data_IF_549027069169
#
_entry.id   IF_549027069169
#
_cell.length_a   1.000
_cell.length_b   1.000
_cell.length_c   1.000
_cell.angle_alpha   90.00
_cell.angle_beta   90.00
_cell.angle_gamma   90.00
#
_symmetry.space_group_name_H-M   'P 1'
#
loop_
_entity.id
_entity.type
_entity.pdbx_description
1 polymer ?
#
# COMPACT_ATOMS: atom_id res chain seq x y z
N UNK A 1 -55.10 -60.19 -57.55
CA UNK A 1 -53.96 -60.98 -57.39
C UNK A 1 -53.01 -61.00 -57.08
N UNK A 2 -51.66 -60.95 -55.94
CA UNK A 2 -50.83 -60.57 -55.59
C UNK A 2 -49.89 -61.53 -55.22
N UNK A 3 -49.37 -61.25 -56.57
CA UNK A 3 -47.81 -62.13 -56.78
C UNK A 3 -46.98 -61.77 -55.25
N UNK A 4 -46.76 -61.99 -54.47
CA UNK A 4 -45.90 -61.88 -53.45
C UNK A 4 -44.33 -62.43 -53.40
N UNK A 5 -43.61 -62.54 -54.39
CA UNK A 5 -42.51 -63.54 -54.83
C UNK A 5 -41.64 -62.85 -55.02
N UNK A 6 -40.61 -62.19 -54.60
CA UNK A 6 -39.21 -61.98 -54.44
C UNK A 6 -38.73 -61.01 -53.42
N UNK A 7 -39.94 -60.56 -52.37
CA UNK A 7 -38.90 -60.50 -51.25
C UNK A 7 -38.19 -61.20 -50.31
N UNK A 8 -36.97 -61.30 -50.19
CA UNK A 8 -35.64 -62.14 -49.35
C UNK A 8 -34.39 -62.10 -50.18
N UNK A 9 -33.99 -61.57 -50.83
CA UNK A 9 -32.40 -61.43 -50.82
C UNK A 9 -31.88 -60.99 -49.15
N UNK A 10 -31.71 -62.12 -48.68
CA UNK A 10 -30.77 -61.83 -47.43
C UNK A 10 -30.18 -60.52 -47.16
N UNK A 11 -30.94 -60.37 -45.83
CA UNK A 11 -30.67 -59.24 -45.03
C UNK A 11 -29.06 -59.68 -44.48
N UNK A 12 -28.00 -60.74 -44.95
CA UNK A 12 -26.64 -60.85 -44.21
C UNK A 12 -25.78 -60.24 -44.46
N UNK A 13 -25.25 -59.57 -43.41
CA UNK A 13 -24.19 -58.62 -43.41
C UNK A 13 -22.73 -59.56 -43.74
N UNK A 14 -21.41 -58.73 -43.39
CA UNK A 14 -20.60 -59.19 -43.86
C UNK A 14 -20.52 -60.56 -43.10
N UNK A 15 -20.87 -60.36 -41.84
CA UNK A 15 -20.33 -61.10 -41.09
C UNK A 15 -21.63 -62.80 -41.04
N UNK A 16 -21.01 -63.98 -41.65
CA UNK A 16 -21.93 -64.96 -41.55
C UNK A 16 -21.59 -65.47 -40.57
N UNK A 17 -20.37 -65.71 -39.28
CA UNK A 17 -19.97 -66.65 -38.96
C UNK A 17 -19.96 -66.00 -37.22
N UNK A 18 -20.63 -66.72 -35.89
CA UNK A 18 -20.22 -66.16 -34.44
C UNK A 18 -18.47 -65.37 -34.40
N UNK A 19 -18.03 -66.78 -34.98
CA UNK A 19 -16.45 -66.07 -35.18
C UNK A 19 -15.98 -65.17 -35.96
N UNK A 20 -16.66 -64.91 -37.01
CA UNK A 20 -16.00 -63.14 -37.86
C UNK A 20 -17.00 -62.31 -36.69
N UNK A 21 -18.06 -62.62 -36.02
CA UNK A 21 -18.29 -61.31 -35.21
C UNK A 21 -17.48 -60.82 -34.31
N UNK A 22 -16.89 -62.38 -33.63
CA UNK A 22 -15.77 -61.96 -32.83
C UNK A 22 -14.83 -60.96 -32.61
N UNK A 23 -14.18 -61.41 -33.98
CA UNK A 23 -12.63 -60.78 -34.56
C UNK A 23 -13.59 -59.19 -35.59
N UNK A 24 -15.00 -59.24 -35.54
CA UNK A 24 -14.98 -57.59 -35.74
C UNK A 24 -15.07 -56.81 -34.77
N UNK A 25 -15.57 -57.30 -33.70
CA UNK A 25 -16.13 -56.32 -32.24
C UNK A 25 -14.76 -56.34 -31.61
N UNK A 26 -13.56 -57.34 -31.86
CA UNK A 26 -12.18 -57.15 -31.63
C UNK A 26 -11.29 -55.80 -31.61
N UNK A 27 -11.28 -56.05 -33.27
CA UNK A 27 -10.91 -54.69 -34.32
C UNK A 27 -11.36 -53.15 -34.05
N UNK A 28 -12.61 -53.27 -34.31
CA UNK A 28 -13.92 -52.20 -34.02
C UNK A 28 -13.25 -51.26 -32.49
N UNK A 29 -13.23 -52.60 -31.12
CA UNK A 29 -13.21 -51.67 -30.14
C UNK A 29 -11.79 -52.01 -29.51
N UNK A 30 -11.55 -53.22 -29.58
CA UNK A 30 -10.22 -53.71 -28.52
C UNK A 30 -9.00 -52.71 -28.97
N UNK A 31 -8.62 -52.70 -30.87
CA UNK A 31 -7.24 -52.40 -31.36
C UNK A 31 -7.61 -50.99 -31.04
N UNK A 32 -8.14 -50.19 -31.10
CA UNK A 32 -8.81 -48.52 -31.20
C UNK A 32 -8.31 -48.07 -29.73
N UNK A 33 -8.64 -48.75 -28.91
CA UNK A 33 -8.86 -48.48 -27.46
C UNK A 33 -7.59 -48.76 -26.73
N UNK A 34 -6.51 -49.96 -27.32
CA UNK A 34 -5.15 -50.52 -26.99
C UNK A 34 -4.31 -49.18 -27.76
N UNK A 35 -4.81 -48.71 -29.02
CA UNK A 35 -4.04 -47.86 -29.75
C UNK A 35 -4.04 -46.51 -28.94
N UNK A 36 -5.11 -45.63 -28.71
CA UNK A 36 -5.36 -44.98 -27.55
C UNK A 36 -4.62 -44.44 -26.65
N UNK A 37 -4.47 -45.70 -25.76
CA UNK A 37 -4.30 -46.00 -24.62
C UNK A 37 -2.64 -46.00 -25.03
N UNK A 38 -2.13 -46.38 -26.02
CA UNK A 38 -0.54 -46.41 -26.84
C UNK A 38 0.12 -45.04 -26.58
N UNK A 39 -0.84 -44.39 -27.63
CA UNK A 39 -0.69 -42.89 -28.18
C UNK A 39 -0.56 -41.99 -26.39
N UNK A 40 -1.91 -42.37 -26.11
CA UNK A 40 -1.29 -41.13 -24.74
C UNK A 40 -0.57 -41.73 -23.87
N UNK A 41 -0.04 -42.97 -23.80
CA UNK A 41 1.29 -43.49 -23.20
C UNK A 41 2.14 -42.67 -23.72
N UNK A 42 2.54 -42.90 -25.22
CA UNK A 42 3.66 -42.28 -25.77
C UNK A 42 3.43 -40.60 -25.57
N UNK A 43 2.58 -39.71 -25.80
CA UNK A 43 2.60 -38.52 -25.43
C UNK A 43 2.92 -38.09 -24.22
N UNK A 44 2.64 -39.13 -22.90
CA UNK A 44 2.76 -38.94 -21.78
C UNK A 44 4.16 -38.81 -21.54
N UNK A 45 4.70 -40.01 -22.10
CA UNK A 45 6.42 -40.75 -21.94
C UNK A 45 7.16 -39.70 -22.18
N UNK A 46 7.56 -38.98 -23.22
CA UNK A 46 8.33 -37.50 -23.20
C UNK A 46 8.21 -37.02 -21.77
N UNK A 47 7.71 -37.02 -20.91
CA UNK A 47 7.39 -35.95 -20.19
C UNK A 47 7.60 -37.05 -18.52
N UNK A 48 8.76 -37.45 -18.39
CA UNK A 48 9.58 -38.02 -17.07
C UNK A 48 8.96 -39.36 -16.36
N UNK A 49 10.96 -39.82 -15.99
CA UNK A 49 10.58 -41.08 -14.91
C UNK A 49 9.86 -41.01 -13.60
N UNK A 50 9.58 -41.96 -13.09
CA UNK A 50 8.68 -41.94 -11.95
C UNK A 50 9.47 -41.41 -10.46
N UNK A 51 8.89 -40.58 -9.77
CA UNK A 51 9.30 -40.02 -8.37
C UNK A 51 9.04 -38.99 -8.00
N UNK A 52 7.84 -38.66 -7.27
CA UNK A 52 7.38 -38.01 -6.67
C UNK A 52 6.63 -36.92 -7.07
N UNK A 53 5.81 -35.82 -6.60
CA UNK A 53 4.77 -34.72 -6.92
C UNK A 53 3.77 -34.74 -7.93
N UNK A 54 2.55 -35.49 -7.77
CA UNK A 54 1.48 -35.51 -8.14
C UNK A 54 0.25 -34.99 -7.72
N UNK A 55 0.62 -33.74 -7.30
CA UNK A 55 -0.15 -32.35 -6.66
C UNK A 55 -0.41 -31.04 -7.92
N UNK A 56 0.59 -31.67 -8.61
CA UNK A 56 0.50 -30.30 -9.76
C UNK A 56 -0.09 -30.14 -10.93
N UNK A 57 -0.27 -31.07 -11.29
CA UNK A 57 -0.72 -31.10 -12.45
C UNK A 57 -2.24 -31.61 -12.50
N UNK A 58 -3.37 -31.38 -12.17
CA UNK A 58 -4.86 -31.16 -12.91
C UNK A 58 -5.07 -30.27 -12.55
N UNK A 59 -5.30 -28.60 -12.36
CA UNK A 59 -5.76 -27.69 -12.58
C UNK A 59 -6.62 -27.42 -13.89
N UNK A 60 -7.61 -27.55 -13.91
CA UNK A 60 -8.75 -26.94 -14.98
C UNK A 60 -8.86 -26.08 -15.27
N UNK A 61 -8.40 -24.81 -14.89
CA UNK A 61 -8.07 -23.52 -15.10
C UNK A 61 -7.06 -22.45 -15.05
N UNK A 62 -5.97 -23.34 -15.30
CA UNK A 62 -4.87 -22.67 -16.09
C UNK A 62 -3.51 -21.29 -14.91
N UNK A 63 -4.05 -21.82 -13.37
CA UNK A 63 -3.31 -21.49 -12.58
C UNK A 63 -2.19 -22.31 -12.38
N UNK A 64 -1.21 -21.71 -12.02
CA UNK A 64 0.06 -22.56 -11.31
C UNK A 64 -0.01 -22.64 -10.20
N UNK A 65 0.89 -23.79 -9.41
CA UNK A 65 0.71 -23.66 -7.82
C UNK A 65 1.33 -22.60 -7.47
N UNK A 66 2.31 -21.64 -8.04
CA UNK A 66 2.85 -20.49 -7.66
C UNK A 66 1.66 -19.19 -7.89
N UNK A 67 0.30 -19.00 -8.39
CA UNK A 67 0.04 -18.51 -8.73
C UNK A 67 -1.06 -18.60 -7.66
N UNK A 68 -1.21 -20.10 -6.96
CA UNK A 68 -2.37 -20.41 -5.84
C UNK A 68 -1.66 -20.30 -4.77
N UNK A 69 -0.34 -20.29 -4.33
CA UNK A 69 0.06 -19.98 -3.53
C UNK A 69 0.18 -18.22 -3.18
N UNK A 70 0.31 -17.41 -4.37
CA UNK A 70 0.76 -15.88 -4.35
C UNK A 70 -0.61 -15.53 -3.72
N UNK A 71 -1.99 -16.12 -4.62
CA UNK A 71 -3.20 -15.94 -3.82
C UNK A 71 -3.72 -15.93 -2.73
N UNK A 72 -2.94 -16.92 -2.64
CA UNK A 72 -3.46 -17.35 -0.72
C UNK A 72 -2.52 -15.98 -0.19
N UNK A 73 -1.19 -16.03 -0.62
CA UNK A 73 -0.75 -15.27 0.14
C UNK A 73 -1.50 -13.54 0.21
N UNK A 74 -1.25 -13.33 -0.82
CA UNK A 74 -2.58 -12.10 -0.64
C UNK A 74 -3.53 -12.03 0.25
N UNK A 75 -4.31 -13.08 0.64
CA UNK A 75 -5.78 -12.95 1.28
C UNK A 75 -5.27 -13.23 2.94
N UNK A 76 -3.95 -13.46 3.09
CA UNK A 76 -3.33 -13.58 4.30
C UNK A 76 -2.83 -12.29 5.19
N UNK A 77 -2.77 -11.35 4.16
CA UNK A 77 -2.07 -10.27 4.22
C UNK A 77 -2.70 -9.97 5.65
N UNK A 78 -2.26 -9.28 6.89
CA UNK A 78 -3.05 -8.75 7.42
C UNK A 78 -3.61 -7.50 7.37
N UNK A 79 -5.28 -7.89 7.45
CA UNK A 79 -5.60 -6.43 7.35
C UNK A 79 -5.63 -5.51 8.45
N UNK A 80 -4.72 -4.74 8.60
CA UNK A 80 -4.58 -4.27 10.10
C UNK A 80 -3.49 -4.68 10.92
N UNK A 81 -2.83 -3.79 11.32
CA UNK A 81 -2.04 -4.36 12.66
C UNK A 81 -2.69 -3.25 13.84
N UNK A 82 -2.72 -3.96 14.71
CA UNK A 82 -3.41 -3.28 16.16
C UNK A 82 -2.41 -3.29 17.01
N UNK A 83 -1.60 -1.80 16.95
CA UNK A 83 -0.70 -1.79 18.44
C UNK A 83 -1.35 -1.04 19.10
N UNK A 84 -1.15 -1.70 19.98
CA UNK A 84 -1.47 -1.99 21.54
C UNK A 84 -0.80 -0.97 22.05
N UNK A 85 -1.04 0.57 22.49
CA UNK A 85 0.04 1.45 23.59
C UNK A 85 -0.59 1.10 24.63
N UNK A 86 0.88 0.92 25.68
CA UNK A 86 0.42 0.73 27.07
C UNK A 86 0.12 2.28 27.74
N UNK A 87 -0.74 2.24 28.31
CA UNK A 87 -2.08 3.56 28.64
C UNK A 87 -1.00 4.45 29.63
N UNK A 88 0.19 3.20 31.03
CA UNK A 88 0.33 4.00 31.58
C UNK A 88 1.97 4.67 30.90
N UNK A 89 2.46 5.07 29.84
CA UNK A 89 3.45 5.82 29.38
C UNK A 89 3.60 7.26 29.66
N UNK A 90 4.23 7.36 30.07
CA UNK A 90 4.47 9.04 30.32
C UNK A 90 3.99 10.03 29.00
N UNK A 91 3.01 10.91 29.46
CA UNK A 91 2.27 12.00 28.52
C UNK A 91 3.75 12.46 27.74
N UNK A 92 3.31 12.64 26.02
CA UNK A 92 4.24 13.51 26.24
C UNK A 92 4.21 14.51 25.94
N UNK A 93 4.60 15.97 26.07
CA UNK A 93 4.58 17.30 26.20
C UNK A 93 3.19 18.01 25.03
N UNK A 94 2.90 19.20 25.10
CA UNK A 94 2.23 19.25 24.06
C UNK A 94 2.78 19.82 22.98
N UNK A 95 3.83 20.85 23.12
CA UNK A 95 4.52 21.13 22.09
C UNK A 95 4.99 19.89 20.87
N UNK A 96 5.33 18.93 21.79
CA UNK A 96 6.07 17.81 21.10
C UNK A 96 5.14 16.96 20.13
N UNK A 97 3.60 16.76 20.44
CA UNK A 97 2.80 16.06 19.73
C UNK A 97 2.10 17.37 18.37
N UNK A 98 2.50 18.86 18.94
CA UNK A 98 1.97 19.32 17.92
C UNK A 98 2.86 19.43 16.75
N UNK A 99 4.46 19.30 17.02
CA UNK A 99 5.39 19.01 16.00
C UNK A 99 5.39 17.92 15.48
N UNK A 100 5.03 16.45 16.00
CA UNK A 100 5.07 15.93 15.11
C UNK A 100 3.86 15.28 14.30
N UNK A 101 2.65 16.12 14.83
CA UNK A 101 1.34 15.88 13.56
C UNK A 101 0.55 17.37 13.37
N UNK A 102 0.55 18.23 14.46
CA UNK A 102 -0.19 19.46 13.93
C UNK A 102 0.25 20.42 13.12
N UNK A 103 1.87 20.49 13.06
CA UNK A 103 2.23 21.61 12.21
C UNK A 103 2.54 21.48 10.99
N UNK A 104 1.79 20.35 10.14
CA UNK A 104 2.22 20.28 9.07
C UNK A 104 0.86 21.21 8.57
N UNK A 105 -0.27 21.49 8.76
CA UNK A 105 -1.44 22.27 8.67
C UNK A 105 -1.34 23.67 9.31
N UNK A 106 -0.90 24.16 10.50
CA UNK A 106 -1.03 24.66 11.45
C UNK A 106 -0.13 26.31 11.79
N UNK A 107 1.02 25.56 11.05
CA UNK A 107 1.86 26.16 10.81
C UNK A 107 1.74 27.36 9.44
N UNK A 108 1.65 26.91 8.08
CA UNK A 108 0.96 27.44 7.02
C UNK A 108 -0.25 28.02 7.10
N UNK A 109 -1.04 27.83 8.42
CA UNK A 109 -2.41 27.95 7.86
C UNK A 109 -3.02 26.93 6.58
N UNK A 110 -2.82 25.46 6.11
CA UNK A 110 -3.48 24.91 5.01
C UNK A 110 -4.76 24.61 5.25
N UNK A 111 -5.58 25.02 3.86
CA UNK A 111 -6.89 24.48 4.14
C UNK A 111 -7.65 25.48 5.53
N UNK A 112 -7.40 26.87 5.13
CA UNK A 112 -8.50 27.93 6.14
C UNK A 112 -8.12 27.36 7.95
N UNK A 113 -6.67 26.31 7.79
CA UNK A 113 -6.20 25.94 9.26
C UNK A 113 -5.94 27.43 10.37
N UNK A 114 -6.31 27.75 11.17
CA UNK A 114 -5.45 28.70 12.19
C UNK A 114 -3.84 28.73 12.42
N UNK A 115 -3.22 29.75 11.92
CA UNK A 115 -1.85 29.34 12.25
C UNK A 115 -1.25 29.33 13.79
N UNK A 116 -0.66 28.67 14.02
CA UNK A 116 0.43 28.92 15.18
C UNK A 116 0.73 30.33 15.51
N UNK A 117 -0.06 30.93 16.66
CA UNK A 117 0.79 32.21 17.02
C UNK A 117 -0.02 33.55 16.16
N UNK A 118 -0.91 33.40 15.53
CA UNK A 118 -1.59 34.13 15.20
C UNK A 118 -2.97 34.86 16.11
N UNK A 119 -2.91 35.72 17.02
CA UNK A 119 -3.52 36.11 17.80
C UNK A 119 -5.53 36.47 17.51
N UNK A 120 -5.00 36.84 16.12
CA UNK A 120 -6.21 37.45 15.74
C UNK A 120 -6.95 36.52 14.98
N UNK A 121 -6.61 35.35 14.25
CA UNK A 121 -7.51 33.89 14.18
C UNK A 121 -7.55 32.89 15.12
N UNK A 122 -6.96 33.29 16.57
CA UNK A 122 -7.10 32.34 17.68
C UNK A 122 -8.14 33.14 18.72
N UNK A 123 -8.17 34.51 18.80
CA UNK A 123 -9.18 34.91 19.66
C UNK A 123 -10.72 34.48 19.54
N UNK A 124 -11.05 34.37 18.49
CA UNK A 124 -12.92 34.20 18.50
C UNK A 124 -12.52 32.32 18.76
N UNK A 125 -11.55 31.68 19.00
CA UNK A 125 -11.66 30.26 18.83
C UNK A 125 -11.45 30.07 20.40
N UNK A 126 -10.32 30.93 21.06
CA UNK A 126 -10.40 30.59 22.49
C UNK A 126 -11.50 30.83 23.51
N UNK A 127 -12.19 32.02 22.90
CA UNK A 127 -13.74 32.30 23.42
C UNK A 127 -14.39 31.03 23.21
N UNK A 128 -14.49 29.55 22.55
CA UNK A 128 -15.42 28.79 22.25
C UNK A 128 -15.32 27.89 23.80
N UNK A 129 -14.04 27.75 24.48
CA UNK A 129 -13.68 27.18 25.91
C UNK A 129 -12.53 25.87 25.02
N UNK A 130 -11.87 25.70 26.21
CA UNK A 130 -10.91 24.46 25.69
C UNK A 130 -11.27 23.55 25.34
N UNK A 131 -12.52 22.79 26.27
CA UNK A 131 -13.62 20.97 25.74
C UNK A 131 -14.04 21.63 24.24
N UNK A 132 -14.35 22.62 23.90
CA UNK A 132 -14.28 23.01 22.55
C UNK A 132 -13.62 22.36 21.17
N UNK A 133 -12.55 23.52 21.66
CA UNK A 133 -11.37 23.45 20.42
C UNK A 133 -10.58 21.56 20.87
N UNK A 134 -10.76 20.92 21.99
CA UNK A 134 -10.32 19.54 21.97
C UNK A 134 -11.53 18.89 21.20
N UNK A 135 -12.64 19.16 21.60
CA UNK A 135 -13.46 18.24 20.80
C UNK A 135 -12.86 18.60 19.42
N UNK A 136 -12.72 19.40 18.85
CA UNK A 136 -12.64 19.63 17.57
C UNK A 136 -11.42 19.28 16.66
N UNK A 137 -10.66 18.62 17.78
CA UNK A 137 -9.37 17.87 17.55
C UNK A 137 -9.77 16.55 17.54
N UNK A 138 -9.86 16.19 18.27
CA UNK A 138 -10.63 14.57 18.35
C UNK A 138 -11.43 14.04 17.35
N UNK A 139 -12.85 15.44 17.28
CA UNK A 139 -13.99 14.94 15.90
C UNK A 139 -13.33 15.42 14.60
N UNK A 140 -12.31 15.81 14.54
CA UNK A 140 -12.38 16.57 13.04
C UNK A 140 -13.03 18.00 13.22
N UNK A 141 -12.78 18.98 12.46
CA UNK A 141 -13.56 20.22 11.96
C UNK A 141 -13.07 20.50 10.34
N UNK A 142 -14.13 20.56 9.83
CA UNK A 142 -13.63 21.42 8.38
C UNK A 142 -12.75 20.20 7.45
N UNK A 143 -11.85 20.86 7.01
CA UNK A 143 -10.26 19.74 7.09
C UNK A 143 -9.67 19.40 7.66
N UNK A 144 -10.11 19.71 9.14
CA UNK A 144 -9.19 19.00 9.60
C UNK A 144 -9.68 17.33 10.40
N UNK A 145 -8.90 15.95 9.97
CA UNK A 145 -8.91 15.03 10.23
C UNK A 145 -9.77 14.98 11.74
N UNK A 146 -10.31 13.70 12.01
CA UNK A 146 -10.60 13.18 13.40
C UNK A 146 -9.11 12.74 14.11
N UNK A 147 -8.67 12.93 15.42
CA UNK A 147 -7.69 12.81 15.48
C UNK A 147 -6.69 13.47 15.95
N UNK A 148 -6.70 14.79 14.95
CA UNK A 148 -5.77 15.43 14.02
C UNK A 148 -5.35 14.95 13.31
N UNK A 149 -5.15 13.87 12.77
CA UNK A 149 -4.49 13.12 11.86
C UNK A 149 -3.60 11.85 12.09
N UNK A 150 -4.12 11.62 13.36
CA UNK A 150 -3.06 10.13 13.48
C UNK A 150 -3.42 9.76 15.06
N UNK A 151 -2.10 9.43 15.82
CA UNK A 151 -2.04 8.14 16.34
C UNK A 151 -2.11 8.75 17.88
N UNK A 152 -2.14 9.74 18.62
CA UNK A 152 -2.11 10.32 19.71
C UNK A 152 -2.89 9.53 20.57
N UNK A 153 -2.83 9.47 22.53
CA UNK A 153 -4.08 9.14 23.15
C UNK A 153 -4.40 10.55 23.36
N UNK A 154 -5.78 11.18 23.52
CA UNK A 154 -6.61 12.01 23.71
C UNK A 154 -6.09 13.06 24.61
N UNK A 155 -5.70 12.57 26.03
CA UNK A 155 -4.67 13.81 26.42
C UNK A 155 -3.46 14.10 26.08
N UNK A 156 -2.59 13.41 25.38
CA UNK A 156 -1.66 14.22 24.23
C UNK A 156 -2.30 14.93 23.45
N UNK A 157 -3.49 14.85 22.67
CA UNK A 157 -4.45 15.45 21.77
C UNK A 157 -4.33 17.44 22.53
N UNK A 158 -5.10 16.95 23.92
CA UNK A 158 -5.32 18.10 24.44
C UNK A 158 -4.51 19.36 25.01
N UNK A 159 -3.44 18.15 25.28
CA UNK A 159 -1.66 18.89 25.57
C UNK A 159 -1.29 19.43 24.31
N UNK A 160 -1.24 19.40 23.29
CA UNK A 160 -1.13 19.93 21.87
C UNK A 160 -2.17 20.83 21.76
N UNK A 161 -3.42 20.83 22.13
CA UNK A 161 -4.73 21.92 21.52
C UNK A 161 -4.27 23.02 22.70
N UNK A 162 -3.73 22.73 24.07
CA UNK A 162 -3.52 23.92 25.11
C UNK A 162 -2.14 24.85 24.64
N UNK A 163 -0.99 23.25 24.28
CA UNK A 163 0.08 24.99 23.69
C UNK A 163 -0.02 25.41 22.46
N UNK A 164 -1.52 24.99 21.25
CA UNK A 164 -1.34 25.69 20.27
C UNK A 164 -2.19 27.19 20.86
N UNK A 165 -3.40 26.78 21.69
CA UNK A 165 -4.07 28.12 21.94
C UNK A 165 -3.71 28.96 22.64
N UNK A 166 -2.06 28.60 23.27
CA UNK A 166 -1.71 29.81 23.99
C UNK A 166 -0.70 29.98 23.64
N UNK A 167 -0.41 29.47 22.24
CA UNK A 167 0.79 30.80 21.49
C UNK A 167 -0.64 31.27 20.82
N UNK A 168 -1.64 31.20 20.60
CA UNK A 168 -2.62 31.74 19.94
C UNK A 168 -3.30 33.22 20.85
N UNK A 169 -2.73 33.07 21.96
CA UNK A 169 -2.83 34.17 23.34
C UNK A 169 -4.06 33.18 24.47
N UNK A 170 -4.59 31.89 24.43
CA UNK A 170 -5.02 31.93 25.44
C UNK A 170 -4.10 31.48 26.99
N UNK A 171 -4.47 31.18 27.91
CA UNK A 171 -4.28 30.79 28.74
C UNK A 171 -4.98 29.57 29.79
N UNK A 172 -4.98 28.26 28.64
CA UNK A 172 -5.19 26.99 29.56
C UNK A 172 -4.21 26.32 29.89
N UNK A 173 -4.25 25.62 30.96
CA UNK A 173 -3.49 24.81 31.88
C UNK A 173 -3.40 23.47 30.77
N UNK A 174 -2.27 22.94 31.26
CA UNK A 174 -1.98 21.95 30.36
C UNK A 174 -2.78 20.30 30.86
N UNK A 175 -3.37 19.53 30.07
CA UNK A 175 -4.34 18.24 30.98
C UNK A 175 -3.30 17.48 31.71
N UNK A 176 -2.99 16.97 33.08
CA UNK A 176 -2.44 16.44 32.84
C UNK A 176 -3.51 14.74 33.45
N UNK A 177 -2.73 13.44 33.10
CA UNK A 177 -3.34 12.67 33.76
C UNK A 177 -3.71 12.46 34.85
N UNK A 178 -5.35 12.16 35.41
CA UNK A 178 -5.42 12.39 36.82
C UNK A 178 -5.22 11.48 37.94
N UNK A 179 -4.69 11.87 38.67
CA UNK A 179 -3.56 11.27 39.63
C UNK A 179 -4.71 10.30 40.58
N UNK A 180 -4.92 9.79 39.57
CA UNK A 180 -6.39 8.29 40.11
C UNK A 180 -6.72 7.39 39.51
N UNK A 181 -5.77 7.69 38.07
CA UNK A 181 -6.44 6.12 36.89
C UNK A 181 -6.36 4.38 37.30
N UNK A 182 -5.65 4.49 38.63
CA UNK A 182 -5.08 3.07 39.13
C UNK A 182 -6.99 2.84 39.90
N UNK A 183 -7.51 3.67 40.00
CA UNK A 183 -8.67 3.34 40.89
C UNK A 183 -10.27 3.23 39.83
N UNK A 184 -10.42 2.95 39.37
CA UNK A 184 -11.83 2.16 38.49
C UNK A 184 -11.99 1.14 38.05
N UNK A 185 -10.94 -0.27 38.71
CA UNK A 185 -11.62 -1.12 38.66
C UNK A 185 -11.15 -2.21 39.70
N UNK A 186 -12.52 -1.87 40.61
CA UNK A 186 -12.59 -2.13 42.01
C UNK A 186 -13.91 -2.65 42.22
N UNK A 187 -13.75 -4.24 41.61
CA UNK A 187 -15.00 -5.15 42.72
C UNK A 187 -14.99 -6.47 41.48
N UNK A 188 -14.00 -7.26 42.20
CA UNK A 188 -14.06 -8.91 42.21
C UNK A 188 -12.42 -9.31 42.66
N UNK A 189 -12.36 -9.30 43.60
CA UNK A 189 -11.22 -10.25 43.99
C UNK A 189 -11.38 -11.58 44.32
N UNK A 190 -10.71 -12.69 44.80
CA UNK A 190 -8.96 -11.81 44.84
C UNK A 190 -7.91 -12.93 44.96
N UNK A 191 -6.56 -13.40 44.57
CA UNK A 191 -5.52 -14.10 45.00
C UNK A 191 -5.30 -15.27 44.71
N UNK A 192 -4.53 -15.79 43.97
CA UNK A 192 -3.59 -16.34 44.17
C UNK A 192 -1.80 -16.46 44.03
N UNK A 193 -1.27 -16.14 44.58
CA UNK A 193 0.29 -15.23 44.36
C UNK A 193 0.97 -16.41 44.78
N UNK A 194 2.22 -16.80 43.73
CA UNK A 194 3.44 -17.06 44.82
C UNK A 194 4.27 -16.74 43.65
N UNK A 195 5.58 -16.37 44.04
CA UNK A 195 6.64 -15.36 44.47
C UNK A 195 8.08 -15.62 43.20
N UNK A 196 8.97 -14.34 43.14
CA UNK A 196 10.06 -14.54 42.84
C UNK A 196 10.83 -14.01 42.06
N UNK A 197 11.80 -13.15 41.63
CA UNK A 197 12.81 -12.63 42.66
C UNK A 197 13.35 -11.68 41.67
N UNK A 198 13.33 -10.57 42.69
CA UNK A 198 14.10 -9.19 42.71
C UNK A 198 15.80 -9.08 42.77
N UNK A 199 16.21 -9.12 41.40
CA UNK A 199 18.14 -9.03 41.36
C UNK A 199 18.08 -7.60 40.71
N UNK A 200 18.78 -6.84 41.90
CA UNK A 200 19.35 -5.53 41.59
C UNK A 200 20.74 -5.49 40.47
N UNK A 201 20.65 -5.19 39.78
CA UNK A 201 22.27 -4.54 39.09
C UNK A 201 22.22 -2.64 38.86
N UNK A 202 22.89 -2.51 40.09
CA UNK A 202 23.24 -1.44 39.64
C UNK A 202 24.50 -1.17 38.87
N UNK A 203 24.83 -1.18 37.99
CA UNK A 203 26.24 -0.22 37.44
C UNK A 203 26.57 0.73 36.42
N UNK A 204 26.68 1.71 36.37
CA UNK A 204 27.89 2.66 35.77
C UNK A 204 27.17 2.85 34.12
N UNK A 205 27.50 3.50 33.27
CA UNK A 205 27.91 4.23 32.47
C UNK A 205 29.28 4.37 32.36
N UNK A 206 29.95 4.01 30.77
CA UNK A 206 30.74 4.33 30.34
C UNK A 206 30.92 3.92 28.62
N UNK A 207 30.97 5.13 27.80
CA UNK A 207 30.76 4.80 26.25
C UNK A 207 32.64 4.35 25.88
N UNK A 208 32.80 3.45 24.82
CA UNK A 208 34.08 3.12 24.00
C UNK A 208 34.05 4.64 23.01
N UNK A 209 34.72 5.27 22.98
CA UNK A 209 35.43 6.25 21.80
C UNK A 209 36.63 5.38 21.35
N UNK A 210 36.46 5.62 20.15
CA UNK A 210 37.77 5.39 19.08
C UNK A 210 38.11 5.99 18.42
N UNK A 211 38.99 7.15 18.85
CA UNK A 211 39.59 7.83 18.34
C UNK A 211 41.14 7.50 17.03
N UNK A 212 40.55 8.22 15.96
CA UNK A 212 41.87 8.12 15.01
C UNK A 212 41.88 9.74 14.75
N UNK A 213 42.66 10.11 15.29
CA UNK A 213 43.52 11.70 14.98
C UNK A 213 44.50 11.79 14.01
N UNK A 214 45.04 12.88 13.56
CA UNK A 214 44.78 13.57 12.60
C UNK A 214 46.70 13.90 12.40
N UNK A 215 46.83 14.58 10.96
CA UNK A 215 47.85 15.58 10.32
C UNK A 215 47.75 15.87 8.78
N UNK A 216 48.54 17.13 8.86
CA UNK A 216 48.06 18.39 8.56
C UNK A 216 47.93 19.54 7.48
N UNK A 217 47.76 20.45 7.77
CA UNK A 217 47.92 21.65 6.21
C UNK A 217 48.96 22.24 6.57
N UNK A 218 49.28 23.08 5.34
CA UNK A 218 50.44 23.97 5.07
C UNK A 218 50.16 24.16 3.52
N UNK A 219 50.10 25.74 3.51
CA UNK A 219 51.10 26.00 2.09
C UNK A 219 49.73 26.79 1.77
N UNK A 220 49.06 28.26 1.34
CA UNK A 220 48.95 29.34 -0.02
C UNK A 220 49.70 29.48 -1.07
N UNK A 221 48.98 30.05 -2.09
CA UNK A 221 49.82 30.49 -3.39
C UNK A 221 48.29 31.34 -3.90
N UNK A 222 48.84 32.37 -4.91
CA UNK A 222 47.82 33.37 -4.62
C UNK A 222 46.67 33.73 -6.49
N UNK A 223 46.03 34.29 -6.42
CA UNK A 223 44.95 34.11 -7.41
C UNK A 223 44.97 34.65 -8.89
N UNK A 224 44.32 33.67 -9.78
CA UNK A 224 44.30 34.05 -11.14
C UNK A 224 43.60 34.84 -11.70
N UNK A 225 42.77 35.57 -12.50
CA UNK A 225 41.51 36.00 -12.63
C UNK A 225 40.83 35.24 -13.71
N UNK A 226 39.50 35.74 -14.04
CA UNK A 226 38.59 34.80 -14.36
C UNK A 226 38.38 34.40 -16.11
N UNK A 227 38.40 33.22 -16.63
CA UNK A 227 38.15 32.81 -17.62
C UNK A 227 36.47 32.27 -17.85
N UNK A 228 36.10 32.82 -19.32
CA UNK A 228 35.18 33.01 -19.57
C UNK A 228 33.96 31.89 -19.71
N UNK A 229 33.24 31.86 -19.95
CA UNK A 229 32.44 31.09 -19.45
C UNK A 229 31.63 29.67 -20.51
N UNK A 230 32.31 28.38 -20.09
CA UNK A 230 32.52 27.37 -20.52
C UNK A 230 30.88 26.69 -20.20
N UNK A 231 30.37 26.20 -22.02
CA UNK A 231 29.19 25.42 -21.84
C UNK A 231 28.77 24.67 -20.29
N UNK A 232 27.51 25.22 -20.17
CA UNK A 232 26.66 24.09 -19.07
C UNK A 232 27.36 22.49 -19.99
N UNK A 233 27.16 22.10 -18.57
CA UNK A 233 27.50 20.40 -18.62
C UNK A 233 26.18 19.90 -18.97
N UNK A 234 25.65 18.91 -20.11
CA UNK A 234 24.25 18.34 -20.18
C UNK A 234 23.79 17.87 -19.12
N UNK A 235 22.09 18.01 -18.65
CA UNK A 235 21.53 17.18 -18.02
C UNK A 235 21.91 15.90 -18.23
N UNK A 236 22.14 14.82 -16.63
CA UNK A 236 22.23 13.22 -16.96
C UNK A 236 20.91 13.05 -17.65
N UNK A 237 21.30 12.22 -18.50
CA UNK A 237 20.32 11.31 -19.06
C UNK A 237 19.74 10.72 -18.44
N UNK A 238 18.21 10.84 -17.87
CA UNK A 238 17.18 10.19 -16.73
C UNK A 238 17.33 8.68 -17.09
N UNK A 239 17.83 8.02 -16.59
CA UNK A 239 17.99 6.97 -15.87
C UNK A 239 17.02 6.06 -16.46
N UNK A 240 16.52 4.74 -18.04
CA UNK A 240 15.80 4.35 -17.76
C UNK A 240 14.68 3.98 -16.90
N UNK A 241 13.43 4.30 -17.40
CA UNK A 241 12.54 3.35 -16.54
C UNK A 241 11.87 2.29 -17.03
N UNK A 242 12.16 1.18 -16.15
CA UNK A 242 11.48 -0.18 -16.04
C UNK A 242 10.40 -0.15 -16.48
N UNK A 243 9.94 -1.04 -17.86
CA UNK A 243 8.93 -1.35 -18.10
C UNK A 243 7.80 -1.70 -16.69
N UNK A 244 6.91 -1.48 -16.88
CA UNK A 244 5.28 -1.76 -15.92
C UNK A 244 5.84 -0.63 -15.09
N UNK A 245 7.07 0.23 -14.76
CA UNK A 245 7.38 1.07 -13.66
C UNK A 245 5.91 1.85 -13.12
N UNK A 246 5.49 2.18 -14.28
CA UNK A 246 4.24 3.64 -14.77
C UNK A 246 2.99 2.98 -13.61
N UNK A 247 2.67 1.70 -13.97
CA UNK A 247 1.89 0.59 -13.49
C UNK A 247 1.81 0.24 -11.92
N UNK A 248 2.99 0.12 -11.71
CA UNK A 248 3.48 -0.55 -10.72
C UNK A 248 3.28 0.50 -9.54
N UNK A 249 3.79 1.93 -9.70
CA UNK A 249 3.80 2.50 -9.00
C UNK A 249 2.17 3.47 -8.78
N UNK A 250 1.32 3.01 -10.26
CA UNK A 250 -0.12 3.19 -10.22
C UNK A 250 -0.80 2.66 -9.02
N UNK A 251 -0.47 1.51 -9.27
CA UNK A 251 -1.07 0.39 -8.09
C UNK A 251 -0.71 0.40 -6.22
N UNK A 252 0.87 1.21 -6.27
CA UNK A 252 1.05 1.28 -4.71
C UNK A 252 0.25 2.48 -4.42
N UNK A 253 0.69 3.89 -5.46
CA UNK A 253 0.06 4.84 -4.65
C UNK A 253 -0.99 5.43 -5.02
N UNK A 254 -1.19 5.43 -6.38
CA UNK A 254 -2.20 6.44 -6.74
C UNK A 254 -3.66 5.73 -6.77
N UNK A 255 -3.74 4.53 -7.06
CA UNK A 255 -4.94 3.78 -6.87
C UNK A 255 -5.54 3.86 -5.67
N UNK A 256 -5.10 4.30 -4.85
CA UNK A 256 -6.19 4.59 -3.43
C UNK A 256 -6.98 5.41 -3.54
N UNK A 257 -6.73 6.65 -4.40
CA UNK A 257 -8.02 7.65 -4.50
C UNK A 257 -8.28 7.37 -6.22
N UNK A 258 -7.75 7.01 -6.96
CA UNK A 258 -7.74 7.06 -8.34
C UNK A 258 -8.37 5.98 -8.67
N UNK A 259 -8.83 4.74 -7.78
CA UNK A 259 -9.57 3.59 -8.50
C UNK A 259 -11.14 4.13 -8.42
N UNK A 260 -11.42 4.38 -7.43
CA UNK A 260 -12.57 5.20 -6.96
C UNK A 260 -13.23 6.71 -7.17
N UNK A 261 -12.21 7.71 -7.29
CA UNK A 261 -12.21 8.24 -7.43
C UNK A 261 -12.19 9.73 -6.22
N UNK A 262 -11.70 8.73 -5.18
CA UNK A 262 -12.10 9.51 -4.01
C UNK A 262 -11.79 11.10 -4.09
N UNK A 263 -12.32 11.67 -3.34
CA UNK A 263 -12.41 13.56 -3.40
C UNK A 263 -12.60 14.12 -4.53
N UNK A 264 -12.72 13.43 -5.68
CA UNK A 264 -13.09 13.88 -7.32
C UNK A 264 -11.93 13.65 -7.79
N UNK A 265 -10.84 12.87 -7.38
CA UNK A 265 -9.88 12.33 -8.46
C UNK A 265 -10.45 11.79 -9.61
N UNK A 266 -9.74 11.70 -11.23
CA UNK A 266 -10.29 11.15 -12.13
C UNK A 266 -9.77 9.77 -11.82
N UNK A 267 -11.01 8.89 -12.27
CA UNK A 267 -10.72 7.56 -12.34
C UNK A 267 -10.09 6.87 -13.31
N UNK A 268 -9.35 5.92 -13.11
CA UNK A 268 -8.54 5.34 -14.12
C UNK A 268 -9.73 4.91 -14.96
N UNK A 269 -9.62 5.17 -16.12
CA UNK A 269 -10.44 4.41 -17.43
C UNK A 269 -11.47 5.57 -17.55
N UNK A 270 -11.61 6.47 -17.19
CA UNK A 270 -13.01 7.09 -17.34
C UNK A 270 -12.67 8.18 -18.14
N UNK A 271 -13.54 7.71 -19.43
CA UNK A 271 -12.61 8.56 -20.78
C UNK A 271 -13.97 10.39 -20.20
N UNK A 272 -14.57 9.83 -19.85
CA UNK A 272 -15.54 11.49 -19.51
C UNK A 272 -14.51 12.92 -18.86
N UNK A 273 -13.64 11.99 -17.24
CA UNK A 273 -13.10 12.80 -16.67
C UNK A 273 -12.07 13.12 -17.23
N UNK A 274 -11.30 12.40 -18.00
CA UNK A 274 -9.85 12.68 -18.57
C UNK A 274 -9.68 13.36 -19.71
N UNK A 275 -11.43 13.80 -20.57
CA UNK A 275 -11.38 14.60 -21.89
C UNK A 275 -10.28 15.66 -21.92
N UNK A 276 -11.11 16.83 -20.17
CA UNK A 276 -10.57 18.04 -20.56
C UNK A 276 -9.24 18.21 -20.21
N UNK A 277 -8.34 16.89 -19.14
CA UNK A 277 -7.10 16.91 -18.86
C UNK A 277 -6.17 16.44 -19.97
N UNK A 278 -6.75 15.93 -20.53
CA UNK A 278 -5.75 15.12 -21.70
C UNK A 278 -5.39 16.70 -23.03
N UNK A 279 -6.10 17.79 -22.53
CA UNK A 279 -5.33 18.74 -22.96
C UNK A 279 -4.64 19.60 -22.75
N UNK A 280 -4.19 19.58 -21.07
CA UNK A 280 -2.79 19.73 -20.73
C UNK A 280 -1.49 19.35 -20.91
N UNK A 281 -1.81 17.78 -21.76
CA UNK A 281 -0.42 16.98 -22.25
C UNK A 281 0.29 16.52 -20.28
N UNK A 282 0.71 15.42 -21.00
CA UNK A 282 2.04 14.50 -19.96
C UNK A 282 2.60 15.28 -19.21
N UNK A 283 3.17 16.64 -19.96
CA UNK A 283 4.08 17.75 -18.91
C UNK A 283 3.30 18.44 -17.75
N UNK A 284 2.11 18.82 -18.48
CA UNK A 284 0.69 19.56 -17.15
C UNK A 284 0.33 18.57 -16.47
N UNK A 285 0.00 17.63 -16.59
CA UNK A 285 -0.73 16.48 -15.56
C UNK A 285 0.64 16.10 -14.70
N UNK A 286 1.82 15.54 -15.28
CA UNK A 286 2.96 15.86 -14.37
C UNK A 286 3.81 16.83 -13.11
N UNK A 287 3.35 18.49 -13.66
CA UNK A 287 3.54 19.24 -12.62
C UNK A 287 2.37 19.11 -11.77
N UNK A 288 1.05 19.06 -12.16
CA UNK A 288 -0.17 18.60 -11.41
C UNK A 288 0.08 17.68 -10.65
N UNK A 289 0.86 16.44 -10.54
CA UNK A 289 1.20 15.61 -10.06
C UNK A 289 2.22 15.75 -8.79
N UNK A 290 3.57 16.46 -9.40
CA UNK A 290 4.39 17.23 -8.80
C UNK A 290 4.06 18.25 -7.13
N UNK A 291 3.74 18.84 -7.77
CA UNK A 291 3.06 19.98 -6.95
C UNK A 291 1.54 19.83 -6.09
N UNK A 292 0.76 18.59 -6.42
CA UNK A 292 -0.07 18.33 -6.03
C UNK A 292 -1.41 19.10 -6.48
N UNK A 293 -2.58 18.87 -6.26
CA UNK A 293 -4.00 19.25 -6.95
C UNK A 293 -5.12 19.04 -6.11
N UNK A 294 -5.85 19.96 -5.94
CA UNK A 294 -7.05 19.73 -4.93
C UNK A 294 -6.74 19.00 -3.94
N UNK A 295 -7.50 18.02 -3.85
CA UNK A 295 -7.19 16.83 -2.76
C UNK A 295 -6.01 15.69 -3.19
N UNK A 296 -5.39 15.89 -4.21
CA UNK A 296 -4.09 15.05 -4.49
C UNK A 296 -3.12 15.56 -3.89
N UNK A 297 -2.20 15.09 -2.76
CA UNK A 297 -0.88 15.63 -1.95
C UNK A 297 0.10 15.75 -2.89
N UNK A 298 1.26 16.56 -2.83
CA UNK A 298 2.52 16.56 -3.65
C UNK A 298 3.01 14.96 -4.00
N UNK A 299 3.35 14.76 -5.51
CA UNK A 299 4.42 13.92 -5.89
C UNK A 299 3.17 12.38 -5.67
N UNK A 300 1.90 13.02 -5.86
CA UNK A 300 0.66 11.92 -5.45
C UNK A 300 0.76 10.53 -4.29
N UNK A 301 1.17 11.56 -2.93
CA UNK A 301 1.67 10.58 -1.99
C UNK A 301 2.89 9.99 -2.29
N UNK A 302 3.47 9.71 -3.23
CA UNK A 302 4.53 8.55 -3.67
C UNK A 302 6.40 9.92 -3.23
N UNK A 303 5.80 9.86 -1.75
CA UNK A 303 7.13 10.99 -1.69
C UNK A 303 8.71 10.45 -2.42
N UNK A 304 8.79 9.20 -2.12
CA UNK A 304 10.70 8.44 -2.86
C UNK A 304 10.54 8.26 -4.10
N UNK A 305 8.97 8.44 -5.30
CA UNK A 305 9.03 8.30 -6.51
C UNK A 305 9.89 9.96 -7.23
N UNK A 306 10.96 9.46 -8.36
CA UNK A 306 11.18 10.40 -9.33
C UNK A 306 10.63 10.89 -9.90
N UNK A 307 11.11 12.16 -10.60
CA UNK A 307 9.97 12.88 -11.55
C UNK A 307 9.79 11.77 -13.03
N UNK A 308 10.86 10.68 -13.48
CA UNK A 308 10.30 9.88 -14.13
C UNK A 308 9.85 8.63 -13.84
N UNK A 309 9.46 8.24 -12.64
CA UNK A 309 8.81 7.28 -12.01
C UNK A 309 7.21 7.69 -12.26
N UNK A 310 7.23 9.02 -12.16
CA UNK A 310 5.50 9.82 -11.87
C UNK A 310 5.25 10.29 -13.47
N UNK A 311 6.10 10.46 -14.21
CA UNK A 311 5.69 10.72 -15.53
C UNK A 311 5.35 9.48 -15.92
N UNK A 312 5.93 8.03 -15.72
CA UNK A 312 5.77 6.98 -16.00
C UNK A 312 4.27 6.49 -15.17
N UNK A 313 3.41 6.87 -14.18
CA UNK A 313 2.38 6.53 -13.87
C UNK A 313 1.15 7.44 -15.18
N UNK A 314 2.05 8.46 -14.44
CA UNK A 314 1.11 9.86 -15.63
C UNK A 314 0.77 9.11 -17.27
N UNK A 315 1.58 8.49 -17.57
CA UNK A 315 1.45 7.75 -19.29
C UNK A 315 0.98 6.72 -19.01
N UNK A 316 0.92 6.00 -17.98
CA UNK A 316 0.36 4.77 -17.78
C UNK A 316 -1.57 4.80 -17.52
N UNK A 317 -1.74 5.61 -16.59
CA UNK A 317 -3.05 6.37 -16.41
C UNK A 317 -3.75 7.47 -17.48
N UNK A 318 -2.96 8.37 -18.31
CA UNK A 318 -3.39 8.50 -19.62
C UNK A 318 -3.57 7.29 -20.89
N UNK A 319 -2.48 6.36 -20.91
CA UNK A 319 -3.10 5.30 -21.82
C UNK A 319 -4.14 4.28 -21.42
N UNK A 320 -5.01 4.27 -20.57
CA UNK A 320 -6.16 3.92 -20.56
C UNK A 320 -7.48 4.10 -20.44
N UNK A 321 -7.41 5.67 -20.99
CA UNK A 321 -8.38 6.13 -21.62
C UNK A 321 -8.31 6.90 -22.99
N UNK A 322 -7.08 6.80 -23.45
CA UNK A 322 -6.84 7.01 -25.14
C UNK A 322 -7.52 6.03 -25.91
#
# INVERSE_FOLDING_TARGET
MSDSTQQEEAHSGPIKTPVQLLWAAFFAFVVPVIIIIGLVAYVVSDTKPAGSQLADRHVLGGLSAEDLERNVAARIQKVGTVEIRDANRPLQAGEAVFKAQCAACHVAGVAGAPKVGDTAGWAARIQTGFDALVAAALKGKGAMPAQAGGDFEDLEIARAVAYLANTGGGKFAEPNRPEGGAAQSAAAGPAAAVPGSQANVTMTATPPLVAMAPNPAAGANPPAAPAAPAAAPAAPAAAPVAAGAGEALYKQACMACHAAGVAGAPKLGDKSAWAPRLSAGVDGLLQSVVKGKGAMPPKGGAAAATEAQLRAAVEYMVGTVK
#
